data_IF_297856088188
#
_entry.id   IF_297856088188
#
_cell.length_a   1.000
_cell.length_b   1.000
_cell.length_c   1.000
_cell.angle_alpha   90.00
_cell.angle_beta   90.00
_cell.angle_gamma   90.00
#
_symmetry.space_group_name_H-M   'P 1'
#
loop_
_entity.id
_entity.type
_entity.pdbx_description
1 polymer ?
#
# COMPACT_ATOMS: atom_id res chain seq x y z
N UNK A 1 0.24 0.27 -20.05
CA UNK A 1 -0.90 -0.09 -20.56
C UNK A 1 -2.41 0.43 -20.48
N UNK A 2 -3.32 0.91 -21.31
CA UNK A 2 -4.24 1.17 -20.33
C UNK A 2 -5.04 0.58 -20.27
N UNK A 3 -5.92 0.10 -18.77
CA UNK A 3 -6.42 -1.32 -18.83
C UNK A 3 -7.85 -1.26 -19.36
N UNK A 4 -9.03 -2.25 -19.98
CA UNK A 4 -9.85 -1.98 -20.32
C UNK A 4 -10.82 -2.05 -18.86
N UNK A 5 -11.93 -1.25 -19.49
CA UNK A 5 -13.36 -0.98 -18.39
C UNK A 5 -13.32 -2.83 -17.40
N UNK A 6 -13.34 -3.58 -18.45
CA UNK A 6 -13.74 -4.72 -17.92
C UNK A 6 -12.82 -5.28 -17.03
N UNK A 7 -11.25 -5.02 -17.35
CA UNK A 7 -10.20 -5.27 -16.10
C UNK A 7 -10.45 -4.80 -14.85
N UNK A 8 -11.09 -3.50 -14.81
CA UNK A 8 -10.97 -2.33 -13.63
C UNK A 8 -12.00 -3.49 -12.90
N UNK A 9 -13.47 -3.51 -13.85
CA UNK A 9 -14.59 -3.99 -13.30
C UNK A 9 -14.00 -5.84 -11.94
N UNK A 10 -13.16 -6.17 -12.80
CA UNK A 10 -12.87 -7.74 -12.47
C UNK A 10 -11.94 -7.21 -11.41
N UNK A 11 -10.81 -6.25 -11.23
CA UNK A 11 -9.93 -5.92 -10.23
C UNK A 11 -11.17 -5.21 -8.61
N UNK A 12 -12.07 -4.38 -9.31
CA UNK A 12 -12.88 -3.70 -8.30
C UNK A 12 -13.75 -5.49 -7.44
N UNK A 13 -14.04 -6.19 -8.21
CA UNK A 13 -14.88 -7.35 -7.53
C UNK A 13 -13.99 -8.28 -6.49
N UNK A 14 -12.93 -8.44 -7.14
CA UNK A 14 -11.82 -8.87 -6.65
C UNK A 14 -10.99 -8.25 -5.43
N UNK A 15 -11.17 -6.67 -5.08
CA UNK A 15 -11.17 -6.29 -3.53
C UNK A 15 -13.00 -6.27 -3.14
N UNK A 16 -14.13 -6.24 -3.65
CA UNK A 16 -15.17 -7.28 -2.57
C UNK A 16 -14.75 -8.57 -2.29
N UNK A 17 -14.19 -8.98 -3.53
CA UNK A 17 -14.61 -10.65 -2.78
C UNK A 17 -13.55 -10.63 -1.47
N UNK A 18 -12.36 -10.13 -1.31
CA UNK A 18 -11.34 -9.54 -0.36
C UNK A 18 -12.14 -9.33 1.44
N UNK A 19 -12.63 -8.52 0.62
CA UNK A 19 -13.43 -8.01 1.68
C UNK A 19 -14.32 -8.61 2.26
N UNK A 20 -15.24 -9.66 1.79
CA UNK A 20 -15.84 -10.22 2.39
C UNK A 20 -15.76 -11.83 2.85
N UNK A 21 -14.41 -11.69 2.48
CA UNK A 21 -14.12 -13.66 3.15
C UNK A 21 -12.71 -13.41 2.65
N UNK A 22 -11.57 -12.76 3.06
CA UNK A 22 -10.38 -12.89 2.98
C UNK A 22 -9.60 -13.13 1.87
N UNK A 23 -8.05 -13.05 1.97
CA UNK A 23 -7.11 -13.56 0.78
C UNK A 23 -7.85 -15.51 0.19
N UNK A 24 -7.88 -16.19 1.35
CA UNK A 24 -8.57 -17.39 1.06
C UNK A 24 -9.80 -17.86 0.29
N UNK A 25 -10.77 -16.57 0.30
CA UNK A 25 -11.72 -16.18 -0.32
C UNK A 25 -11.37 -16.25 -1.86
N UNK A 26 -10.46 -15.05 -1.99
CA UNK A 26 -10.12 -14.48 -3.35
C UNK A 26 -9.82 -16.12 -4.54
N UNK A 27 -10.42 -16.55 -5.44
CA UNK A 27 -10.86 -17.47 -6.28
C UNK A 27 -11.09 -16.67 -7.60
N UNK A 28 -10.56 -17.01 -8.75
CA UNK A 28 -11.37 -16.68 -10.00
C UNK A 28 -12.40 -17.23 -10.35
N UNK A 29 -13.32 -18.63 -9.71
CA UNK A 29 -14.30 -18.82 -9.48
C UNK A 29 -15.18 -17.76 -9.13
N UNK A 30 -14.83 -17.11 -7.82
CA UNK A 30 -15.93 -16.13 -6.97
C UNK A 30 -15.63 -14.56 -7.53
N UNK A 31 -14.65 -14.85 -8.13
CA UNK A 31 -14.37 -13.22 -8.45
C UNK A 31 -15.02 -13.04 -10.35
N UNK A 32 -15.40 -14.67 -10.88
CA UNK A 32 -16.27 -14.17 -11.86
C UNK A 32 -17.71 -14.83 -11.75
N UNK A 33 -17.94 -15.02 -10.43
CA UNK A 33 -19.09 -14.69 -9.82
C UNK A 33 -19.51 -13.57 -9.83
N UNK A 34 -18.86 -13.14 -9.03
CA UNK A 34 -18.94 -11.27 -9.03
C UNK A 34 -19.15 -10.33 -9.49
N UNK A 35 -18.64 -10.25 -10.52
CA UNK A 35 -18.76 -9.89 -12.06
C UNK A 35 -19.85 -10.31 -13.12
N UNK A 36 -20.68 -11.11 -12.43
CA UNK A 36 -21.60 -11.79 -13.59
C UNK A 36 -20.82 -12.33 -15.18
N UNK A 37 -19.77 -13.14 -15.42
CA UNK A 37 -19.16 -13.97 -16.29
C UNK A 37 -18.64 -15.18 -15.95
N UNK A 38 -18.31 -15.82 -16.88
CA UNK A 38 -17.77 -17.29 -16.88
C UNK A 38 -16.30 -17.26 -16.09
N UNK A 39 -15.78 -18.28 -15.50
CA UNK A 39 -14.53 -18.26 -15.71
C UNK A 39 -13.25 -18.49 -16.70
N UNK A 40 -13.95 -18.84 -18.28
CA UNK A 40 -13.32 -18.63 -18.94
C UNK A 40 -13.07 -17.39 -19.50
N UNK A 41 -14.07 -16.79 -19.55
CA UNK A 41 -14.21 -15.21 -19.75
C UNK A 41 -13.25 -14.39 -19.22
N UNK A 42 -13.09 -14.68 -17.57
CA UNK A 42 -12.44 -14.10 -16.77
C UNK A 42 -10.51 -14.14 -17.25
N UNK A 43 -10.40 -15.38 -17.26
CA UNK A 43 -8.94 -15.89 -17.77
C UNK A 43 -8.73 -14.86 -19.36
N UNK A 44 -9.38 -14.56 -20.06
CA UNK A 44 -9.27 -13.34 -21.09
C UNK A 44 -8.56 -12.19 -20.75
N UNK A 45 -9.50 -11.95 -19.82
CA UNK A 45 -8.56 -10.52 -19.14
C UNK A 45 -7.17 -11.07 -18.07
N UNK A 46 -7.48 -11.63 -17.53
CA UNK A 46 -5.75 -12.30 -16.64
C UNK A 46 -5.85 -13.29 -16.77
N UNK A 47 -4.65 -13.84 -17.27
CA UNK A 47 -4.16 -15.19 -17.92
C UNK A 47 -4.24 -16.11 -16.05
N UNK A 48 -3.84 -15.75 -15.21
CA UNK A 48 -4.16 -16.50 -13.70
C UNK A 48 -4.29 -15.72 -12.67
N UNK A 49 -4.77 -16.21 -11.42
CA UNK A 49 -4.87 -15.86 -9.98
C UNK A 49 -3.42 -14.68 -10.15
N UNK A 50 -2.38 -15.14 -10.05
CA UNK A 50 -1.29 -14.62 -9.98
C UNK A 50 -1.24 -13.17 -10.87
N UNK A 51 -1.64 -13.15 -12.19
CA UNK A 51 -1.55 -11.92 -13.05
C UNK A 51 -2.82 -10.89 -12.51
N UNK A 52 -3.91 -11.20 -11.87
CA UNK A 52 -4.42 -10.70 -11.05
C UNK A 52 -4.39 -9.93 -10.01
N UNK A 53 -3.35 -10.92 -9.31
CA UNK A 53 -2.77 -10.25 -7.66
C UNK A 53 -2.07 -9.27 -7.97
N UNK A 54 -0.63 -9.43 -9.01
CA UNK A 54 0.11 -8.54 -9.38
C UNK A 54 -0.42 -7.25 -9.94
N UNK A 55 -1.33 -6.74 -10.46
CA UNK A 55 -2.25 -6.14 -11.20
C UNK A 55 -3.03 -5.40 -9.88
N UNK A 56 -3.93 -5.33 -8.85
CA UNK A 56 -3.41 -5.23 -7.67
C UNK A 56 -2.60 -4.92 -6.57
N UNK A 57 -1.56 -5.04 -7.12
CA UNK A 57 -0.33 -4.80 -5.87
C UNK A 57 0.25 -4.02 -6.98
N UNK A 58 -0.04 -3.30 -8.30
CA UNK A 58 0.92 -2.36 -9.34
C UNK A 58 -0.25 -1.70 -8.54
N UNK A 59 -1.52 -1.20 -8.75
CA UNK A 59 -2.46 -0.43 -8.14
C UNK A 59 -2.35 0.12 -6.77
N UNK A 60 -2.31 -0.30 -5.70
CA UNK A 60 -1.92 -0.03 -4.82
C UNK A 60 0.12 0.52 -4.75
N UNK A 61 0.53 -0.08 -5.37
CA UNK A 61 1.78 0.59 -5.67
C UNK A 61 2.05 1.96 -5.94
N UNK A 62 1.47 2.35 -7.17
CA UNK A 62 0.95 3.25 -8.30
C UNK A 62 0.37 4.55 -6.93
N UNK A 63 -1.09 4.17 -6.46
CA UNK A 63 -1.53 4.84 -5.37
C UNK A 63 -0.90 5.49 -4.11
N UNK A 64 0.25 4.65 -3.73
CA UNK A 64 1.12 5.13 -2.72
C UNK A 64 2.63 6.16 -3.30
N UNK A 65 3.46 5.32 -4.11
CA UNK A 65 4.77 5.87 -4.47
C UNK A 65 4.18 7.12 -4.81
N UNK A 66 3.63 7.80 -5.28
CA UNK A 66 2.83 9.27 -6.25
C UNK A 66 3.77 9.93 -4.43
N UNK A 67 3.31 9.54 -2.76
CA UNK A 67 3.51 10.20 -2.26
C UNK A 67 4.66 10.66 -1.83
N UNK A 68 5.59 9.72 -1.52
CA UNK A 68 6.82 9.47 -1.81
C UNK A 68 7.47 10.44 -2.54
N UNK A 69 7.26 10.70 -3.54
CA UNK A 69 7.89 11.26 -4.44
C UNK A 69 7.43 12.52 -4.49
N UNK A 70 6.26 13.14 -4.19
CA UNK A 70 5.82 13.91 -3.31
C UNK A 70 6.25 15.05 -2.38
N UNK A 71 6.60 14.24 -1.59
CA UNK A 71 7.52 14.80 0.09
C UNK A 71 8.58 14.95 -0.52
N UNK A 72 10.09 14.77 -2.00
CA UNK A 72 11.11 15.45 -2.46
C UNK A 72 10.91 16.53 -2.73
N UNK A 73 9.62 17.19 -3.10
CA UNK A 73 9.43 18.48 -4.04
C UNK A 73 8.97 19.42 -2.78
N UNK A 74 8.12 18.87 -1.66
CA UNK A 74 6.79 19.29 -0.74
C UNK A 74 8.17 20.69 0.04
N UNK A 75 6.87 21.50 0.05
CA UNK A 75 7.32 23.04 0.64
C UNK A 75 5.75 23.13 1.61
N UNK A 76 6.90 23.94 2.97
CA UNK A 76 5.30 24.39 3.91
C UNK A 76 6.14 24.63 5.19
N UNK A 77 5.58 24.50 6.14
CA UNK A 77 5.89 24.60 7.70
C UNK A 77 5.99 23.34 8.42
N UNK A 78 4.90 21.82 7.67
CA UNK A 78 4.69 20.81 8.23
C UNK A 78 4.43 19.80 7.13
N UNK A 79 5.96 19.42 6.37
CA UNK A 79 6.09 18.29 5.01
C UNK A 79 5.60 17.49 5.66
N UNK A 80 6.62 16.69 6.32
CA UNK A 80 6.31 15.14 7.47
C UNK A 80 4.99 15.28 7.65
N UNK A 81 4.00 16.23 8.22
CA UNK A 81 2.81 16.25 8.66
C UNK A 81 2.04 15.99 7.37
N UNK A 82 1.47 16.59 6.49
CA UNK A 82 1.01 16.40 5.45
C UNK A 82 1.18 15.61 4.55
N UNK A 83 2.50 15.03 4.11
CA UNK A 83 3.13 13.89 3.75
C UNK A 83 1.96 12.55 4.53
N UNK A 84 2.44 12.33 5.60
CA UNK A 84 1.89 11.09 6.70
C UNK A 84 0.32 10.87 6.53
N UNK A 85 -0.08 12.71 6.64
CA UNK A 85 -1.82 12.43 6.50
C UNK A 85 -2.15 12.27 5.05
N UNK A 86 -2.19 12.95 3.90
CA UNK A 86 -2.18 12.14 2.78
C UNK A 86 -2.18 10.67 1.78
N UNK A 87 -1.00 10.42 2.36
CA UNK A 87 -0.64 8.74 2.72
C UNK A 87 -1.56 7.80 3.33
N UNK A 88 -2.23 8.16 4.42
CA UNK A 88 -2.91 7.56 4.93
C UNK A 88 -4.28 7.59 5.11
N UNK A 89 -4.60 8.83 4.26
CA UNK A 89 -5.78 9.38 3.60
C UNK A 89 -6.27 8.02 2.27
N UNK A 90 -4.66 8.10 1.52
CA UNK A 90 -4.92 6.96 0.74
C UNK A 90 -5.04 5.82 1.12
N UNK A 91 -3.97 5.23 2.15
CA UNK A 91 -4.31 3.75 2.41
C UNK A 91 -5.54 3.44 2.98
N UNK A 92 -6.03 4.15 3.96
CA UNK A 92 -7.12 4.13 4.29
C UNK A 92 -9.02 3.65 3.40
N UNK A 93 -8.57 4.49 2.22
CA UNK A 93 -9.79 4.04 0.86
C UNK A 93 -9.26 2.81 0.45
N UNK A 94 -7.81 2.12 0.67
CA UNK A 94 -7.58 0.83 -0.02
C UNK A 94 -7.09 0.06 0.76
N UNK A 95 -7.92 0.04 2.09
CA UNK A 95 -7.38 -0.84 3.79
C UNK A 95 -7.52 -2.45 2.84
N UNK A 96 -8.17 -1.98 2.22
CA UNK A 96 -9.07 -4.02 1.84
C UNK A 96 -7.52 -4.85 1.27
N UNK A 97 -7.01 -4.32 0.53
CA UNK A 97 -5.82 -4.55 0.31
C UNK A 97 -4.62 -5.13 0.97
N UNK A 98 -4.68 -4.66 2.17
CA UNK A 98 -3.95 -4.91 3.63
C UNK A 98 -3.19 -6.32 3.47
N UNK A 99 -4.15 -7.41 3.33
CA UNK A 99 -4.33 -8.90 3.15
C UNK A 99 -3.45 -9.47 2.53
N UNK A 100 -3.31 -8.73 1.07
CA UNK A 100 -2.17 -8.92 -0.42
C UNK A 100 -0.98 -8.49 0.10
N UNK A 101 -0.49 -7.62 1.08
CA UNK A 101 0.40 -6.91 1.16
C UNK A 101 1.31 -7.77 2.46
N UNK A 102 0.66 -8.15 3.36
CA UNK A 102 1.00 -8.95 4.86
C UNK A 102 0.80 -9.73 5.40
N UNK A 103 -0.25 -10.61 4.16
CA UNK A 103 -0.16 -12.26 4.71
C UNK A 103 0.64 -13.00 4.45
N UNK A 104 1.10 -14.24 5.33
CA UNK A 104 1.53 -14.97 5.10
C UNK A 104 0.92 -15.92 4.33
N UNK A 105 -0.18 -16.62 4.51
CA UNK A 105 -1.04 -16.75 3.95
C UNK A 105 -1.09 -16.78 2.15
N UNK A 106 -1.01 -15.48 1.77
CA UNK A 106 -0.59 -15.08 0.01
C UNK A 106 0.72 -15.34 0.02
N UNK A 107 1.66 -15.14 0.72
CA UNK A 107 2.84 -15.64 0.32
C UNK A 107 3.14 -17.32 0.32
N UNK A 108 2.29 -17.76 1.31
CA UNK A 108 2.66 -19.66 1.05
C UNK A 108 1.75 -19.85 -0.27
N UNK A 109 0.45 -19.30 -0.35
CA UNK A 109 -0.65 -20.02 -1.76
C UNK A 109 0.22 -19.32 -2.92
N UNK A 110 1.00 -18.11 -3.34
CA UNK A 110 1.51 -17.63 -4.55
C UNK A 110 3.29 -17.47 -4.55
N UNK A 111 3.86 -18.14 -4.36
CA UNK A 111 5.32 -18.08 -3.59
C UNK A 111 5.98 -16.55 -4.58
N UNK A 112 5.42 -16.54 -6.14
CA UNK A 112 5.81 -15.67 -6.53
C UNK A 112 5.57 -13.84 -6.31
N UNK A 113 4.61 -13.78 -5.62
CA UNK A 113 3.63 -12.74 -4.71
C UNK A 113 4.52 -11.92 -3.83
N UNK A 114 5.97 -13.53 -3.22
CA UNK A 114 6.36 -12.82 -2.46
C UNK A 114 7.82 -12.10 -2.66
N UNK A 115 7.95 -12.39 -3.95
CA UNK A 115 8.94 -11.32 -4.56
C UNK A 115 8.95 -10.44 -5.02
N UNK A 116 7.60 -10.00 -5.22
CA UNK A 116 7.16 -8.54 -6.04
C UNK A 116 6.93 -7.89 -5.04
N UNK A 117 6.31 -8.55 -3.71
CA UNK A 117 6.05 -7.48 -2.34
C UNK A 117 7.79 -7.17 -1.72
N UNK A 118 8.56 -7.71 -2.01
CA UNK A 118 9.79 -7.51 -1.31
C UNK A 118 10.46 -6.81 -1.98
N UNK A 119 10.44 -6.67 -3.51
CA UNK A 119 11.06 -5.61 -4.53
C UNK A 119 10.15 -4.16 -4.48
N UNK A 120 8.38 -4.12 -3.64
CA UNK A 120 7.99 -3.41 -3.79
C UNK A 120 8.72 -2.44 -2.61
N UNK A 121 8.93 -3.16 -1.31
CA UNK A 121 9.23 -2.60 -0.02
C UNK A 121 10.49 -2.00 -0.32
N UNK A 122 11.69 -2.62 -1.28
CA UNK A 122 13.30 -1.89 -1.29
C UNK A 122 12.80 -1.24 -2.64
N UNK A 123 11.63 -1.01 -3.07
CA UNK A 123 11.93 0.44 -4.01
C UNK A 123 11.48 1.92 -3.43
N UNK A 124 10.25 0.91 -2.46
CA UNK A 124 9.52 2.23 -1.61
C UNK A 124 10.73 2.99 -0.68
N UNK A 125 11.51 2.00 0.27
CA UNK A 125 12.48 2.18 0.94
C UNK A 125 13.34 3.54 0.73
N UNK A 126 13.78 3.15 -0.88
CA UNK A 126 15.17 4.00 -1.76
C UNK A 126 14.10 5.03 -1.68
N UNK A 127 13.04 5.53 -3.14
CA UNK A 127 12.21 6.63 -2.89
C UNK A 127 11.68 7.14 -2.17
N UNK A 128 11.64 6.76 -0.39
CA UNK A 128 11.01 7.38 0.87
C UNK A 128 12.47 8.36 1.31
N UNK A 129 13.72 7.15 1.23
CA UNK A 129 14.74 7.42 1.45
C UNK A 129 15.31 9.22 0.47
N UNK A 130 15.26 9.12 -0.44
CA UNK A 130 15.32 10.13 -1.21
C UNK A 130 14.27 11.36 -0.84
N UNK A 131 13.50 10.91 -0.73
CA UNK A 131 12.67 12.17 -0.30
C UNK A 131 12.87 13.05 1.17
N UNK A 132 13.17 11.79 2.02
CA UNK A 132 13.29 12.58 3.24
C UNK A 132 14.85 13.11 3.29
N UNK A 133 15.93 12.77 2.00
CA UNK A 133 17.44 13.56 2.10
C UNK A 133 16.91 14.97 1.74
N UNK A 134 15.91 15.33 0.64
CA UNK A 134 15.86 16.15 -0.41
C UNK A 134 15.49 17.36 0.94
N UNK A 135 14.25 17.05 2.10
CA UNK A 135 13.71 17.66 2.93
C UNK A 135 15.28 17.77 4.18
N UNK A 136 16.21 16.95 4.41
CA UNK A 136 16.98 17.33 5.23
C UNK A 136 17.66 18.46 4.68
N UNK A 137 18.24 18.56 2.91
CA UNK A 137 18.61 19.74 2.62
C UNK A 137 18.37 20.93 3.13
N UNK A 138 16.27 20.61 3.17
CA UNK A 138 15.55 22.12 3.28
C UNK A 138 16.05 22.36 4.79
N UNK A 139 16.41 21.67 6.02
CA UNK A 139 15.80 21.84 7.58
C UNK A 139 14.56 21.49 7.81
N UNK A 140 14.00 20.96 7.18
CA UNK A 140 12.29 19.99 7.77
C UNK A 140 12.86 18.83 7.99
N UNK A 141 13.45 18.42 8.05
CA UNK A 141 13.66 17.04 8.49
C UNK A 141 15.45 16.95 9.14
N UNK A 142 14.96 16.50 10.61
CA UNK A 142 17.13 16.30 11.29
C UNK A 142 17.45 15.43 10.51
N UNK A 143 18.99 16.00 10.46
CA UNK A 143 19.80 15.44 9.40
C UNK A 143 20.81 14.24 10.29
N UNK A 144 20.97 14.73 11.37
CA UNK A 144 22.01 13.53 12.34
C UNK A 144 21.75 12.32 11.85
N UNK A 145 20.57 11.68 11.56
CA UNK A 145 20.53 10.73 11.22
C UNK A 145 20.02 10.45 9.78
N UNK A 146 20.91 9.27 8.80
CA UNK A 146 20.70 9.22 7.90
C UNK A 146 19.18 8.63 7.34
N UNK A 147 18.86 9.52 6.35
CA UNK A 147 18.18 9.04 5.61
C UNK A 147 17.06 7.85 4.86
N UNK A 148 18.28 6.88 4.90
CA UNK A 148 17.54 5.39 4.81
C UNK A 148 17.21 4.94 5.98
N UNK A 149 17.86 5.59 7.32
CA UNK A 149 17.33 4.87 8.42
C UNK A 149 16.34 5.32 9.19
N UNK A 150 15.96 6.88 8.89
CA UNK A 150 14.77 7.52 8.69
C UNK A 150 13.17 7.01 8.32
N UNK A 151 13.67 6.43 6.88
CA UNK A 151 12.80 5.94 6.08
C UNK A 151 12.23 4.47 6.52
N UNK A 152 13.22 3.57 7.05
CA UNK A 152 13.13 2.27 7.88
C UNK A 152 11.77 3.12 9.02
N UNK A 153 12.15 3.48 9.29
CA UNK A 153 11.14 3.88 10.81
C UNK A 153 10.21 3.75 10.12
N UNK A 154 9.95 5.25 9.55
CA UNK A 154 8.58 5.74 8.57
C UNK A 154 8.30 4.70 7.94
N UNK A 155 8.34 3.60 7.15
CA UNK A 155 8.02 2.66 6.67
C UNK A 155 7.38 1.36 7.85
N UNK A 156 8.40 1.01 9.00
CA UNK A 156 7.74 0.42 9.84
C UNK A 156 6.85 0.79 10.44
N UNK A 157 6.74 1.88 10.92
CA UNK A 157 5.42 2.72 11.85
C UNK A 157 4.61 2.83 10.66
N UNK A 158 4.80 2.61 9.39
CA UNK A 158 3.03 2.21 8.01
C UNK A 158 2.57 1.41 8.15
N UNK A 159 3.88 0.17 8.20
CA UNK A 159 3.86 -1.40 8.09
C UNK A 159 2.87 -1.89 9.21
N UNK A 160 3.14 -1.69 10.49
CA UNK A 160 2.62 -1.80 11.60
C UNK A 160 1.11 -1.66 12.07
N UNK A 161 1.02 -0.30 11.28
CA UNK A 161 -0.32 0.33 11.78
C UNK A 161 -1.15 -0.30 10.79
N UNK A 162 -0.67 -0.46 9.10
CA UNK A 162 -1.39 -1.42 8.21
C UNK A 162 -1.87 -2.87 8.90
N UNK A 163 -0.76 -3.74 9.16
CA UNK A 163 -0.88 -5.09 9.87
C UNK A 163 -1.96 -5.00 11.07
N UNK A 164 -1.69 -3.84 12.18
CA UNK A 164 -2.75 -3.98 13.40
C UNK A 164 -4.31 -3.45 12.48
N UNK A 165 -4.03 -2.75 11.52
CA UNK A 165 -5.68 -2.84 11.15
C UNK A 165 -6.25 -3.98 10.61
N UNK A 166 -5.63 -4.56 9.79
CA UNK A 166 -5.87 -6.11 8.84
C UNK A 166 -5.93 -7.05 10.27
N UNK A 167 -5.78 -7.20 11.32
CA UNK A 167 -5.81 -8.11 12.00
C UNK A 167 -7.06 -7.85 13.30
N UNK A 168 -7.45 -6.71 13.31
CA UNK A 168 -8.32 -6.36 14.49
C UNK A 168 -9.48 -6.45 14.02
N UNK A 169 -9.96 -7.23 13.25
CA UNK A 169 -11.25 -7.36 12.43
C UNK A 169 -12.35 -6.15 12.41
N UNK A 170 -11.64 -5.00 12.04
CA UNK A 170 -12.10 -3.39 12.37
C UNK A 170 -12.28 -2.59 13.90
N UNK A 171 -11.94 -3.02 14.27
CA UNK A 171 -11.37 -2.68 15.99
C UNK A 171 -10.32 -1.08 15.73
N UNK A 172 -9.41 -1.73 14.39
CA UNK A 172 -8.69 -0.15 14.63
C UNK A 172 -8.67 -0.41 13.06
N UNK A 173 -9.10 1.28 12.54
CA UNK A 173 -9.07 1.84 11.54
C UNK A 173 -8.10 2.50 10.70
N UNK A 174 -7.44 2.36 9.74
CA UNK A 174 -5.85 3.28 9.26
C UNK A 174 -6.35 4.85 9.20
N UNK A 175 -7.39 4.97 8.75
CA UNK A 175 -8.02 6.35 8.92
C UNK A 175 -8.11 6.99 10.24
N UNK A 176 -8.77 6.56 11.55
CA UNK A 176 -8.45 6.80 12.88
C UNK A 176 -6.83 7.03 13.44
N UNK A 177 -6.15 6.07 12.98
CA UNK A 177 -4.89 6.13 13.50
C UNK A 177 -3.64 7.37 12.42
N UNK A 178 -4.61 7.91 11.85
CA UNK A 178 -3.89 9.14 10.96
C UNK A 178 -3.00 10.11 11.93
N UNK A 179 -3.39 11.07 12.45
CA UNK A 179 -3.18 11.68 13.98
C UNK A 179 -2.31 10.93 14.31
N UNK A 180 -2.15 9.74 14.77
CA UNK A 180 -1.50 9.27 16.06
C UNK A 180 -0.34 9.27 15.55
N UNK A 181 -0.25 8.63 14.19
CA UNK A 181 1.39 8.37 13.51
C UNK A 181 2.08 9.77 13.09
N UNK A 182 1.23 10.88 12.30
CA UNK A 182 1.86 11.85 11.87
C UNK A 182 2.12 12.68 13.17
N UNK A 183 1.94 12.47 14.60
CA UNK A 183 2.26 12.87 15.52
C UNK A 183 3.38 12.46 16.11
N UNK A 184 3.62 11.37 16.21
CA UNK A 184 5.05 10.55 16.67
C UNK A 184 6.08 10.59 15.33
N UNK A 185 5.76 10.52 14.18
CA UNK A 185 6.96 10.59 12.96
C UNK A 185 7.48 11.97 13.25
N UNK A 186 6.10 12.79 13.38
CA UNK A 186 6.59 14.39 13.16
C UNK A 186 8.02 15.15 14.25
N UNK A 187 7.25 14.44 15.43
CA UNK A 187 8.28 14.36 16.78
C UNK A 187 9.41 13.50 16.61
N UNK A 188 9.42 12.85 15.87
CA UNK A 188 10.60 11.99 15.76
C UNK A 188 11.71 12.39 14.91
N UNK A 189 11.15 12.89 14.12
CA UNK A 189 11.75 13.12 12.90
C UNK A 189 12.26 14.82 12.72
N UNK A 190 11.87 15.56 13.39
CA UNK A 190 11.55 17.22 13.64
C UNK A 190 13.56 16.56 14.77
N UNK A 191 13.91 17.92 14.73
CA UNK A 191 15.07 18.58 15.53
C UNK A 191 13.94 19.10 17.13
#
# INVERSE_FOLDING_TARGET
MERTNRQQEILDASVRVIEASGFSGLTVRRVAEEVGVSEPALYRHFSSKLALLECLLDDFQEAVVGHFTALETMTGENPLETFIGELFDTLGRRETLAPLLFSEEAFHAEPALKDRVFDMITRNAKTLARAIGAQQQRGAIRADIPAESLSLVVMGCVRVTITRSSLSGGAVRLVDEKKRVAGVLTTLLKE
#
